data_IF_248597163742
#
_entry.id   IF_248597163742
#
_cell.length_a   1.000
_cell.length_b   1.000
_cell.length_c   1.000
_cell.angle_alpha   90.00
_cell.angle_beta   90.00
_cell.angle_gamma   90.00
#
_symmetry.space_group_name_H-M   'P 1'
#
loop_
_entity.id
_entity.type
_entity.pdbx_description
1 polymer ?
#
# COMPACT_ATOMS: atom_id res chain seq x y z
N UNK A 1 0.29 -14.43 0.32
CA UNK A 1 0.20 -13.63 1.57
C UNK A 1 -0.23 -14.16 2.39
N UNK A 2 1.40 -14.70 2.99
CA UNK A 2 1.67 -15.05 4.24
C UNK A 2 1.27 -14.01 5.77
N UNK A 3 1.97 -13.00 5.74
CA UNK A 3 1.97 -11.81 6.38
C UNK A 3 1.08 -10.39 6.25
N UNK A 4 0.47 -10.33 5.05
CA UNK A 4 -0.99 -9.30 5.14
C UNK A 4 -2.08 -9.94 6.06
N UNK A 5 -2.65 -11.47 6.13
CA UNK A 5 -3.18 -12.34 6.58
C UNK A 5 -3.46 -12.08 8.29
N UNK A 6 -2.36 -10.96 8.68
CA UNK A 6 -2.07 -10.43 10.08
C UNK A 6 -3.48 -9.36 10.14
N UNK A 7 -4.53 -9.64 11.12
CA UNK A 7 -5.95 -9.10 11.68
C UNK A 7 -5.14 -7.74 12.40
N UNK A 8 -5.24 -7.05 11.71
CA UNK A 8 -5.13 -5.17 12.47
C UNK A 8 -6.36 -4.60 12.65
N UNK A 9 -6.65 -4.08 13.67
CA UNK A 9 -7.76 -3.10 14.24
C UNK A 9 -7.39 -1.94 14.21
N UNK A 10 -8.11 -0.87 13.98
CA UNK A 10 -7.56 0.70 14.02
C UNK A 10 -6.69 0.84 15.23
N UNK A 11 -6.83 0.41 15.76
CA UNK A 11 -5.65 0.55 17.22
C UNK A 11 -4.09 0.02 17.00
N UNK A 12 -4.68 -1.71 16.41
CA UNK A 12 -3.51 -2.26 16.66
C UNK A 12 -2.22 -1.77 15.23
N UNK A 13 -2.87 -1.02 14.21
CA UNK A 13 -2.46 -0.50 13.20
C UNK A 13 -1.97 1.01 13.93
N UNK A 14 -2.30 1.62 14.17
CA UNK A 14 -2.30 2.75 14.92
C UNK A 14 -0.78 2.30 16.01
N UNK A 15 -0.74 2.01 16.38
CA UNK A 15 0.76 1.38 17.31
C UNK A 15 1.56 0.90 16.61
N UNK A 16 1.66 0.18 15.27
CA UNK A 16 2.12 -0.22 14.41
C UNK A 16 3.30 0.62 13.48
N UNK A 17 1.96 1.64 13.01
CA UNK A 17 2.44 2.82 12.71
C UNK A 17 3.17 3.94 13.26
N UNK A 18 3.34 3.65 14.57
CA UNK A 18 3.73 4.95 15.61
C UNK A 18 2.74 5.96 15.34
N UNK A 19 1.47 6.34 15.11
CA UNK A 19 0.47 7.17 15.06
C UNK A 19 -0.89 7.34 15.83
N UNK A 20 -1.49 8.16 15.91
CA UNK A 20 -3.10 8.49 16.47
C UNK A 20 -3.94 7.21 15.73
N UNK A 21 -4.95 7.13 16.76
CA UNK A 21 -6.00 6.22 15.40
C UNK A 21 -6.97 7.17 15.14
N UNK A 22 -6.59 8.98 15.44
CA UNK A 22 -7.28 9.50 14.20
C UNK A 22 -6.79 9.77 13.14
N UNK A 23 -5.53 9.44 12.98
CA UNK A 23 -4.19 10.00 11.67
C UNK A 23 -4.80 8.60 11.10
N UNK A 24 -4.99 7.18 11.52
CA UNK A 24 -5.56 6.28 10.83
C UNK A 24 -7.10 6.05 10.23
N UNK A 25 -7.71 6.83 10.88
CA UNK A 25 -9.45 7.15 10.53
C UNK A 25 -9.08 8.69 9.28
N UNK A 26 -8.37 8.89 9.14
CA UNK A 26 -8.15 10.35 8.69
C UNK A 26 -7.58 9.41 7.17
N UNK A 27 -6.57 8.62 7.44
CA UNK A 27 -5.73 8.22 6.07
C UNK A 27 -7.01 7.20 5.75
N UNK A 28 -7.85 6.64 5.96
CA UNK A 28 -8.93 5.35 5.59
C UNK A 28 -9.93 6.49 4.67
N UNK A 29 -10.26 7.36 5.01
CA UNK A 29 -11.32 8.55 4.69
C UNK A 29 -10.33 8.89 3.09
N UNK A 30 -9.19 9.35 3.18
CA UNK A 30 -8.61 10.28 2.30
C UNK A 30 -8.23 9.29 1.04
N UNK A 31 -8.49 8.07 1.51
CA UNK A 31 -7.64 6.66 0.60
C UNK A 31 -9.13 6.32 0.19
N UNK A 32 -10.65 7.18 0.09
CA UNK A 32 -11.43 6.36 -0.07
C UNK A 32 -12.03 5.25 0.30
N UNK A 33 -11.89 5.12 1.79
CA UNK A 33 -12.55 3.71 1.95
C UNK A 33 -13.58 4.55 3.58
N UNK A 34 -13.76 3.39 4.02
CA UNK A 34 -15.05 3.80 5.13
C UNK A 34 -13.55 3.16 6.32
N UNK A 35 -13.51 3.25 7.85
CA UNK A 35 -12.92 3.05 8.18
C UNK A 35 -13.43 2.01 9.10
N UNK A 36 -13.40 0.60 9.37
CA UNK A 36 -13.96 -0.26 9.82
C UNK A 36 -14.38 -0.13 11.74
N UNK A 37 -15.56 -0.36 11.47
CA UNK A 37 -16.12 -0.16 13.30
C UNK A 37 -15.07 -0.72 14.39
N UNK A 38 -15.20 0.00 15.73
CA UNK A 38 -14.30 -0.05 16.50
C UNK A 38 -13.90 -1.80 17.17
N UNK A 39 -12.96 -2.43 17.02
CA UNK A 39 -12.90 -3.70 17.18
C UNK A 39 -13.17 -4.45 15.77
N UNK A 40 -13.26 -4.37 14.84
CA UNK A 40 -13.30 -4.90 13.66
C UNK A 40 -11.98 -4.84 12.63
N UNK A 41 -11.67 -5.75 12.04
CA UNK A 41 -10.10 -5.43 11.42
C UNK A 41 -10.57 -5.34 9.83
N UNK A 42 -9.06 -4.78 9.60
CA UNK A 42 -9.05 -4.73 8.27
C UNK A 42 -9.22 -5.40 7.18
N UNK A 43 -9.86 -5.55 6.26
CA UNK A 43 -9.50 -6.42 4.69
C UNK A 43 -7.86 -6.69 4.81
N UNK A 44 -7.46 -7.15 3.50
CA UNK A 44 -6.27 -7.46 3.01
C UNK A 44 -6.26 -6.16 2.14
N UNK A 45 -7.59 -5.46 1.15
CA UNK A 45 -7.61 -5.10 0.45
C UNK A 45 -7.43 -3.60 0.79
N UNK A 46 -8.00 -3.39 2.26
CA UNK A 46 -8.27 -1.80 3.03
C UNK A 46 -6.90 -1.70 3.23
N UNK A 47 -6.14 -2.93 3.57
CA UNK A 47 -4.43 -2.26 4.11
C UNK A 47 -3.70 -1.97 2.87
N UNK A 48 -4.08 -2.77 1.60
CA UNK A 48 -3.31 -1.89 0.33
C UNK A 48 -3.92 -0.90 -0.25
N UNK A 49 -5.00 -0.52 0.52
CA UNK A 49 -5.47 0.58 -0.10
C UNK A 49 -5.13 1.96 0.69
N UNK A 50 -4.60 1.35 1.61
CA UNK A 50 -4.18 2.21 2.97
C UNK A 50 -2.65 2.33 2.64
N UNK A 51 -1.95 1.57 2.09
CA UNK A 51 -0.65 1.58 1.27
C UNK A 51 -0.12 2.66 0.23
N UNK A 52 -1.30 2.46 -0.46
CA UNK A 52 -1.19 3.49 -1.59
C UNK A 52 -1.53 4.70 -1.59
N UNK A 53 -2.46 4.77 -0.78
CA UNK A 53 -2.55 5.87 -0.08
C UNK A 53 -1.48 6.90 0.58
N UNK A 54 -0.90 6.12 1.42
CA UNK A 54 0.19 6.40 2.00
C UNK A 54 1.68 6.91 1.17
N UNK A 55 1.85 5.81 0.30
CA UNK A 55 2.69 5.98 -1.09
C UNK A 55 2.26 7.78 -1.27
N UNK A 56 1.62 7.37 -2.48
CA UNK A 56 1.17 9.01 -2.67
C UNK A 56 0.93 9.89 -1.89
N UNK A 57 0.88 10.12 -0.91
CA UNK A 57 0.94 11.33 -0.17
C UNK A 57 2.22 11.13 0.67
N UNK A 58 3.09 10.32 1.04
CA UNK A 58 4.19 10.40 1.38
C UNK A 58 5.33 10.73 0.70
N UNK A 59 5.52 10.28 -0.20
CA UNK A 59 6.61 10.13 -1.46
C UNK A 59 6.44 10.86 -2.65
N UNK A 60 5.43 11.04 -3.06
CA UNK A 60 4.96 11.69 -4.31
C UNK A 60 4.43 13.13 -3.98
N UNK A 61 4.42 13.16 -3.17
CA UNK A 61 3.74 14.51 -2.28
C UNK A 61 2.39 14.78 -2.43
N UNK A 62 1.32 13.59 -3.25
CA UNK A 62 -0.01 13.97 -3.44
C UNK A 62 -0.51 14.33 -2.28
N UNK A 63 -1.53 15.75 -2.59
CA UNK A 63 -2.08 16.18 -1.12
C UNK A 63 -3.41 15.57 -1.37
N UNK A 64 -3.79 15.32 -0.05
CA UNK A 64 -4.96 14.10 0.66
C UNK A 64 -6.55 14.35 -0.22
N UNK A 65 -6.94 15.42 -0.32
CA UNK A 65 -7.60 15.80 -0.74
C UNK A 65 -7.84 15.45 -2.37
N UNK A 66 -7.09 15.94 -2.76
CA UNK A 66 -6.66 15.16 -4.24
C UNK A 66 -6.18 13.57 -4.95
N UNK A 67 -5.93 12.92 -3.40
CA UNK A 67 -5.73 11.61 -4.09
C UNK A 67 -6.40 11.08 -4.76
N UNK A 68 -7.96 11.16 -4.71
CA UNK A 68 -8.96 9.95 -5.18
C UNK A 68 -9.35 10.63 -6.89
N UNK A 69 -8.75 12.04 -6.93
CA UNK A 69 -8.83 12.68 -8.76
C UNK A 69 -7.99 12.22 -8.99
N UNK A 70 -6.58 12.44 -8.55
CA UNK A 70 -5.25 12.03 -8.99
C UNK A 70 -4.78 10.62 -9.05
N UNK A 71 -5.19 9.86 -8.31
CA UNK A 71 -4.18 8.63 -8.13
C UNK A 71 -5.54 7.75 -8.82
N UNK A 72 -6.71 7.33 -7.88
CA UNK A 72 -7.40 6.75 -8.34
C UNK A 72 -8.31 6.69 -9.58
N UNK A 73 -8.65 8.25 -9.78
CA UNK A 73 -8.99 8.75 -11.05
C UNK A 73 -7.94 8.09 -12.15
N UNK A 74 -6.83 8.52 -12.27
CA UNK A 74 -5.82 7.47 -13.21
C UNK A 74 -6.02 6.25 -13.42
N UNK A 75 -6.65 5.34 -12.33
CA UNK A 75 -6.08 3.86 -12.23
C UNK A 75 -5.13 3.12 -11.07
N UNK A 76 -5.12 4.02 -9.91
CA UNK A 76 -4.45 3.76 -9.16
C UNK A 76 -2.83 4.16 -9.04
N UNK A 77 -2.23 3.83 -7.80
CA UNK A 77 -0.72 3.99 -7.78
C UNK A 77 0.32 3.75 -8.85
N UNK A 78 -0.13 2.58 -9.55
CA UNK A 78 0.54 2.12 -10.34
C UNK A 78 1.14 2.95 -11.65
N UNK A 79 -0.37 3.14 -12.19
CA UNK A 79 -0.38 3.87 -13.06
C UNK A 79 0.10 5.58 -12.99
N UNK A 80 -0.22 6.03 -11.63
CA UNK A 80 0.18 7.61 -11.10
C UNK A 80 1.74 7.29 -11.34
N UNK A 81 1.87 6.48 -10.40
CA UNK A 81 3.37 6.34 -10.65
C UNK A 81 4.07 6.64 -12.21
N UNK A 82 3.95 5.67 -12.79
CA UNK A 82 4.24 5.52 -14.15
C UNK A 82 4.14 6.71 -15.28
N UNK A 83 3.02 7.50 -14.84
CA UNK A 83 2.91 8.87 -14.93
C UNK A 83 3.75 10.41 -14.84
N UNK A 84 4.31 10.19 -13.36
CA UNK A 84 4.93 11.05 -12.68
C UNK A 84 6.41 10.44 -12.51
N UNK A 85 6.66 9.84 -12.23
CA UNK A 85 7.79 9.24 -12.15
C UNK A 85 8.33 8.86 -13.50
N UNK A 86 7.93 7.96 -14.15
CA UNK A 86 8.18 7.05 -15.86
C UNK A 86 8.85 5.76 -15.08
N UNK A 87 8.20 5.43 -14.42
CA UNK A 87 9.09 4.22 -13.38
C UNK A 87 7.59 3.19 -13.22
N UNK A 88 8.43 1.95 -12.93
CA UNK A 88 7.76 1.14 -12.50
C UNK A 88 6.87 1.23 -10.90
N UNK A 89 5.98 0.87 -9.92
CA UNK A 89 5.51 0.97 -8.85
C UNK A 89 6.92 -0.10 -8.18
N UNK A 90 7.71 -1.20 -8.86
CA UNK A 90 8.60 -1.94 -8.53
C UNK A 90 9.62 -1.27 -8.17
N UNK A 91 10.29 -0.53 -9.27
CA UNK A 91 11.49 0.17 -9.69
C UNK A 91 11.34 1.46 -8.49
N UNK A 92 10.07 2.49 -8.21
CA UNK A 92 9.81 3.10 -7.36
C UNK A 92 9.81 2.32 -6.32
N UNK A 93 9.55 1.76 -5.44
CA UNK A 93 9.68 0.98 -4.15
C UNK A 93 11.10 0.47 -4.07
N UNK A 94 11.82 -0.17 -5.03
CA UNK A 94 12.97 -0.73 -5.26
C UNK A 94 14.34 0.40 -5.16
N UNK A 95 14.18 1.03 -5.84
CA UNK A 95 15.31 2.08 -6.28
C UNK A 95 15.01 3.62 -5.31
N UNK A 96 13.81 4.13 -5.37
CA UNK A 96 13.56 5.39 -5.21
C UNK A 96 13.23 5.67 -3.77
N UNK A 97 12.47 4.52 -2.28
CA UNK A 97 12.79 4.48 -1.37
C UNK A 97 14.14 3.90 -0.51
N UNK A 98 14.61 4.81 0.20
CA UNK A 98 15.63 3.79 1.39
C UNK A 98 15.32 3.17 1.92
N UNK A 99 16.52 2.21 2.81
CA UNK A 99 15.88 1.09 3.50
C UNK A 99 15.29 1.83 4.98
N UNK A 100 15.10 2.81 5.60
CA UNK A 100 14.19 3.00 6.76
C UNK A 100 12.90 3.34 6.19
N UNK A 101 12.47 4.10 4.88
CA UNK A 101 11.07 4.28 4.23
C UNK A 101 10.49 2.76 4.03
N UNK A 102 11.42 2.49 3.63
CA UNK A 102 11.06 0.39 3.30
C UNK A 102 10.58 -0.36 4.79
N UNK A 103 11.34 -0.13 5.89
CA UNK A 103 10.89 -0.62 7.06
C UNK A 103 9.42 -0.19 7.87
N UNK A 104 8.72 0.74 6.98
CA UNK A 104 7.29 1.53 7.23
C UNK A 104 6.40 0.15 7.31
N UNK A 105 5.75 0.11 7.85
CA UNK A 105 4.52 -1.29 8.13
C UNK A 105 3.41 -1.25 6.81
N UNK A 106 3.30 0.11 6.59
CA UNK A 106 2.42 0.64 5.03
C UNK A 106 2.99 0.32 3.82
N UNK A 107 4.28 0.56 3.84
CA UNK A 107 5.08 0.31 2.57
C UNK A 107 5.74 -1.23 2.52
N UNK A 108 5.93 -1.90 3.31
CA UNK A 108 6.52 -3.40 3.49
C UNK A 108 5.15 -3.67 3.35
N UNK A 109 3.77 -3.72 3.07
CA UNK A 109 2.24 -4.56 2.59
C UNK A 109 2.88 -4.17 1.23
N UNK A 110 3.40 -3.10 0.56
CA UNK A 110 3.35 -3.09 -0.98
C UNK A 110 4.59 -3.64 -1.40
N UNK A 111 5.99 -3.88 -0.53
CA UNK A 111 6.85 -4.63 -1.06
C UNK A 111 6.40 -6.11 -1.13
N UNK A 112 5.91 -6.53 0.28
CA UNK A 112 5.40 -8.17 0.31
C UNK A 112 4.66 -8.67 -0.56
N UNK A 113 3.82 -7.86 -1.26
CA UNK A 113 3.16 -8.75 -2.01
C UNK A 113 3.69 -8.33 -3.73
N UNK A 114 4.83 -7.10 -4.01
CA UNK A 114 5.52 -7.31 -4.84
C UNK A 114 5.79 -8.61 -5.65
N UNK A 115 6.89 -9.29 -3.90
CA UNK A 115 7.80 -10.18 -3.79
C UNK A 115 6.90 -11.37 -4.13
N UNK A 116 5.98 -11.24 -3.57
CA UNK A 116 5.13 -12.54 -4.02
C UNK A 116 4.50 -12.51 -5.40
N UNK A 117 4.20 -11.41 -5.92
CA UNK A 117 3.96 -11.52 -7.47
C UNK A 117 5.00 -12.28 -8.22
N UNK A 118 6.60 -11.80 -7.69
CA UNK A 118 7.36 -12.67 -8.77
C UNK A 118 7.42 -13.84 -8.16
N UNK A 119 7.43 -14.42 -6.93
CA UNK A 119 7.29 -15.91 -6.77
C UNK A 119 6.45 -16.62 -7.87
N UNK A 120 5.03 -16.34 -7.77
CA UNK A 120 4.04 -16.67 -8.59
C UNK A 120 3.91 -16.68 -10.22
N UNK A 121 5.08 -15.41 -10.70
CA UNK A 121 5.31 -16.14 -11.86
C UNK A 121 6.55 -16.79 -11.99
N UNK A 122 7.97 -16.91 -11.39
CA UNK A 122 8.38 -17.48 -11.69
C UNK A 122 7.94 -19.13 -11.31
N UNK A 123 6.88 -19.57 -10.29
CA UNK A 123 6.18 -21.21 -10.76
C UNK A 123 5.25 -21.41 -11.52
N UNK A 124 5.35 -20.23 -12.19
CA UNK A 124 4.15 -20.39 -13.31
C UNK A 124 4.80 -20.65 -14.74
N UNK A 125 5.98 -20.21 -14.58
CA UNK A 125 7.18 -20.76 -16.20
C UNK A 125 7.64 -22.19 -15.80
N UNK A 126 7.94 -22.31 -14.53
CA UNK A 126 8.36 -23.82 -14.37
C UNK A 126 7.12 -25.07 -14.65
N UNK A 127 6.42 -24.97 -14.75
CA UNK A 127 4.82 -25.84 -14.98
C UNK A 127 4.56 -26.05 -16.40
N UNK A 128 5.53 -25.14 -17.29
CA UNK A 128 5.13 -26.02 -18.81
C UNK A 128 6.16 -26.64 -19.31
N UNK A 129 6.82 -27.93 -19.04
CA UNK A 129 7.53 -28.34 -19.09
C UNK A 129 7.88 -29.73 -18.95
N UNK A 130 6.63 -30.38 -19.69
CA UNK A 130 6.78 -32.05 -20.24
C UNK A 130 5.33 -32.51 -20.45
#
# INVERSE_FOLDING_TARGET
>A
MKNIQRLYTQSTLATRCKVSLQTIKNWCMWAGLTPPKKATYFSCDELEALADFYIAYKFLRVQQNAYIDCVLGMGGLKKYIASVRRMSLRQFVTEFLTKDEKAHFLVQILVDKLEEEIEDDEFNFGGTAA
#
